data_IF_588199455553
#
_entry.id   IF_588199455553
#
_cell.length_a   1.000
_cell.length_b   1.000
_cell.length_c   1.000
_cell.angle_alpha   90.00
_cell.angle_beta   90.00
_cell.angle_gamma   90.00
#
_symmetry.space_group_name_H-M   'P 1'
#
loop_
_entity.id
_entity.type
_entity.pdbx_description
1 polymer ?
#
# COMPACT_ATOMS: atom_id res chain seq x y z
N UNK A 1 -8.86 -4.99 -18.00
CA UNK A 1 -8.05 -3.23 -17.76
C UNK A 1 -7.88 -2.90 -16.27
N UNK A 2 -6.79 -1.91 -16.19
CA UNK A 2 -6.41 -1.63 -14.67
C UNK A 2 -5.52 -0.10 -14.61
N UNK A 3 -5.74 0.62 -13.88
CA UNK A 3 -4.77 1.99 -14.17
C UNK A 3 -4.09 2.10 -12.38
N UNK A 4 -2.96 2.07 -12.62
CA UNK A 4 -1.97 2.32 -11.38
C UNK A 4 -1.56 3.31 -11.39
N UNK A 5 -1.51 4.05 -9.97
CA UNK A 5 -0.86 5.46 -9.67
C UNK A 5 -0.13 5.24 -8.30
N UNK A 6 1.05 5.32 -8.90
CA UNK A 6 2.42 4.99 -8.02
C UNK A 6 3.07 6.45 -7.61
N UNK A 7 2.95 6.30 -6.04
CA UNK A 7 3.40 7.59 -5.32
C UNK A 7 4.56 7.54 -5.52
N UNK A 8 5.00 9.26 -5.06
CA UNK A 8 6.41 8.95 -4.81
C UNK A 8 7.00 8.64 -3.09
N UNK A 9 8.17 8.37 -3.51
CA UNK A 9 9.20 8.33 -2.14
C UNK A 9 8.42 9.25 -1.09
N UNK A 10 7.96 8.88 0.26
CA UNK A 10 8.17 9.61 1.47
C UNK A 10 9.81 10.41 1.55
N UNK A 11 9.72 11.85 1.63
CA UNK A 11 11.06 12.45 1.49
C UNK A 11 11.53 12.42 3.21
N UNK A 12 12.61 11.88 3.69
CA UNK A 12 13.03 11.97 4.77
C UNK A 12 12.07 11.08 6.27
N UNK A 13 11.84 10.16 5.46
CA UNK A 13 10.92 8.61 5.95
C UNK A 13 11.72 8.27 7.17
N UNK A 14 10.97 8.70 8.51
CA UNK A 14 12.02 8.07 9.55
C UNK A 14 11.39 6.77 10.23
N UNK A 15 10.81 5.83 9.32
CA UNK A 15 10.63 4.72 9.93
C UNK A 15 11.52 3.83 9.18
N UNK A 16 12.42 4.02 8.23
CA UNK A 16 13.16 3.56 7.45
C UNK A 16 13.94 2.31 7.67
N UNK A 17 13.76 2.33 8.92
CA UNK A 17 14.59 1.06 9.82
C UNK A 17 13.62 -0.02 10.42
N UNK A 18 12.46 0.60 10.18
CA UNK A 18 10.85 0.15 10.69
C UNK A 18 10.53 -0.76 9.43
N UNK A 19 10.83 -0.68 8.30
CA UNK A 19 10.47 -1.67 7.48
C UNK A 19 11.08 -2.84 7.59
N UNK A 20 10.23 -3.95 7.12
CA UNK A 20 10.89 -5.27 6.80
C UNK A 20 11.63 -5.12 5.17
N UNK A 21 12.17 -6.41 5.02
CA UNK A 21 13.15 -6.51 4.33
C UNK A 21 13.25 -5.60 2.38
N UNK A 22 12.07 -5.09 2.22
CA UNK A 22 11.62 -5.03 1.05
C UNK A 22 10.68 -3.75 0.81
N UNK A 23 10.79 -3.01 1.79
CA UNK A 23 9.64 -1.94 1.63
C UNK A 23 10.28 -0.44 1.54
N UNK A 24 11.19 -0.40 1.94
CA UNK A 24 12.32 0.85 1.00
C UNK A 24 11.66 1.46 -0.41
N UNK A 25 11.49 0.43 -1.29
CA UNK A 25 10.96 0.40 -2.47
C UNK A 25 9.83 0.54 -2.48
N UNK A 26 8.97 0.31 -1.79
CA UNK A 26 7.46 0.19 -1.62
C UNK A 26 6.60 1.42 -1.11
N UNK A 27 6.40 2.29 -2.33
CA UNK A 27 6.05 3.54 -2.19
C UNK A 27 4.16 3.02 -2.08
N UNK A 28 2.99 4.04 -1.56
CA UNK A 28 1.87 3.49 -1.56
C UNK A 28 1.21 3.34 -3.21
N UNK A 29 0.48 3.04 -3.67
CA UNK A 29 0.00 2.49 -5.12
C UNK A 29 -1.96 2.81 -4.70
N UNK A 30 -2.22 3.77 -5.77
CA UNK A 30 -3.69 4.05 -5.70
C UNK A 30 -3.70 2.51 -7.06
N UNK A 31 -5.07 1.78 -7.15
CA UNK A 31 -4.98 0.42 -8.38
C UNK A 31 -6.62 0.75 -8.33
N UNK A 32 -6.81 1.20 -9.60
CA UNK A 32 -8.23 1.17 -9.86
C UNK A 32 -8.48 -0.03 -11.10
N UNK A 33 -9.01 -0.79 -10.61
CA UNK A 33 -9.54 -2.43 -11.75
C UNK A 33 -10.46 -2.39 -12.40
N UNK A 34 -10.66 -1.86 -13.49
CA UNK A 34 -11.70 -1.86 -14.33
C UNK A 34 -12.70 -2.78 -14.43
N UNK A 35 -11.68 -3.88 -15.06
CA UNK A 35 -12.39 -5.51 -15.15
C UNK A 35 -11.23 -6.66 -15.02
N UNK A 36 -11.28 -7.88 -15.21
CA UNK A 36 -12.65 -8.27 -13.77
C UNK A 36 -12.69 -7.42 -12.81
N UNK A 37 -13.57 -8.23 -11.67
CA UNK A 37 -13.64 -7.96 -10.39
C UNK A 37 -13.29 -6.04 -10.25
N UNK A 38 -14.26 -5.49 -10.27
CA UNK A 38 -14.09 -4.05 -10.41
C UNK A 38 -13.72 -3.44 -8.88
N UNK A 39 -12.92 -2.87 -8.81
CA UNK A 39 -12.32 -2.00 -7.70
C UNK A 39 -11.58 -1.37 -7.32
N UNK A 40 -11.58 -0.78 -6.93
CA UNK A 40 -11.19 0.64 -6.08
C UNK A 40 -9.78 0.03 -5.15
N UNK A 41 -8.29 0.13 -4.74
CA UNK A 41 -7.95 -0.42 -3.86
C UNK A 41 -6.94 0.56 -3.30
N UNK A 42 -6.05 0.78 -2.44
CA UNK A 42 -5.06 1.24 -1.62
C UNK A 42 -4.23 0.73 -1.55
N UNK A 43 -3.01 0.50 -1.95
CA UNK A 43 -1.65 -0.46 -1.04
C UNK A 43 -0.79 0.69 -0.60
N UNK A 44 -0.85 0.72 1.15
CA UNK A 44 -0.47 1.58 2.01
C UNK A 44 0.36 0.74 2.54
N UNK A 45 1.52 1.45 3.41
CA UNK A 45 2.49 1.33 4.28
C UNK A 45 1.63 1.50 5.56
N UNK A 46 1.14 0.84 7.06
CA UNK A 46 1.34 0.87 8.12
C UNK A 46 1.95 -0.34 9.11
N UNK A 47 1.73 0.68 10.46
CA UNK A 47 2.09 -0.21 11.25
C UNK A 47 1.58 -1.79 11.65
N UNK A 48 2.07 -2.82 11.49
CA UNK A 48 1.38 -4.17 11.90
C UNK A 48 1.25 -4.22 13.26
N UNK A 49 -0.28 -4.28 13.39
CA UNK A 49 -0.49 -5.12 14.68
C UNK A 49 0.38 -5.87 15.89
N UNK A 50 0.28 -5.34 17.11
CA UNK A 50 1.21 -6.04 18.05
C UNK A 50 2.11 -5.17 18.89
N UNK A 51 3.41 -5.92 19.28
CA UNK A 51 4.06 -4.65 20.39
C UNK A 51 5.09 -4.19 20.01
N UNK A 52 5.44 -4.55 18.67
CA UNK A 52 6.44 -3.86 17.91
C UNK A 52 6.53 -2.29 17.04
N UNK A 53 7.59 -1.81 16.65
CA UNK A 53 7.33 -0.83 15.67
C UNK A 53 7.71 -1.35 14.67
N UNK A 54 7.11 -1.88 13.69
CA UNK A 54 7.50 -2.72 12.62
C UNK A 54 6.18 -2.30 11.31
N UNK A 55 6.46 -2.00 10.49
CA UNK A 55 5.66 -1.45 9.42
C UNK A 55 5.85 -2.66 8.19
N UNK A 56 4.63 -2.95 7.48
CA UNK A 56 4.38 -3.55 6.50
C UNK A 56 2.83 -2.92 5.53
N UNK A 57 3.13 -3.68 4.51
CA UNK A 57 2.17 -3.19 3.36
C UNK A 57 0.41 -3.69 3.55
N UNK A 58 -0.54 -3.15 3.40
CA UNK A 58 -1.69 -3.27 3.54
C UNK A 58 -2.83 -2.58 2.62
N UNK A 59 -3.77 -3.70 2.35
CA UNK A 59 -4.75 -2.90 1.45
C UNK A 59 -5.69 -2.23 2.27
N UNK A 60 -6.21 -0.97 1.45
CA UNK A 60 -7.78 -0.34 2.01
C UNK A 60 -8.49 -0.42 0.40
N UNK A 61 -9.43 -1.42 0.74
CA UNK A 61 -10.06 -1.88 -0.32
C UNK A 61 -11.71 -1.56 0.04
N UNK A 62 -12.15 -1.27 -1.49
CA UNK A 62 -13.44 -1.19 -1.60
C UNK A 62 -13.56 -1.91 -3.11
N UNK A 63 -14.28 -3.18 -2.72
CA UNK A 63 -14.86 -3.95 -4.29
C UNK A 63 -16.10 -3.78 -4.60
N UNK A 64 -16.31 -3.51 -5.86
CA UNK A 64 -18.03 -3.10 -6.06
C UNK A 64 -18.46 -4.64 -6.56
N UNK A 65 -19.29 -5.23 -5.07
CA UNK A 65 -20.07 -5.67 -5.02
C UNK A 65 -20.99 -5.83 -6.50
N UNK A 66 -21.26 -7.16 -6.82
CA UNK A 66 -22.47 -6.86 -8.06
C UNK A 66 -23.71 -7.68 -7.51
#
# INVERSE_FOLDING_TARGET
AEIRVQFRHVPGNLYRKSFGTDLDRATNELVIRVQPDEAIYLKINNKIPGLGMRLDRSNLNLHYAA
#
